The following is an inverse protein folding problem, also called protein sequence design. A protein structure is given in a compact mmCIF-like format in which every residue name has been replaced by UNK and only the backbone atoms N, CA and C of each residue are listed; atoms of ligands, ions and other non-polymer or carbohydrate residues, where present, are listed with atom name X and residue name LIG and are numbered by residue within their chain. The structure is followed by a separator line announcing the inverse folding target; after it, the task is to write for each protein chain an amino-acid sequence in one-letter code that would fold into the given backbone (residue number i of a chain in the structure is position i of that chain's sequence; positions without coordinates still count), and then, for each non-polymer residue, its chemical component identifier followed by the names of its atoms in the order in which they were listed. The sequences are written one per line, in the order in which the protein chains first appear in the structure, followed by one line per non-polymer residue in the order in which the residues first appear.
data_IF_429915582642
#
_entry.id   IF_429915582642
#
_cell.length_a   1.000
_cell.length_b   1.000
_cell.length_c   1.000
_cell.angle_alpha   90.00
_cell.angle_beta   90.00
_cell.angle_gamma   90.00
#
_symmetry.space_group_name_H-M   'P 1'
#
loop_
_entity.id
_entity.type
_entity.pdbx_description
1 polymer ?
#
# COMPACT_ATOMS: atom_id res chain seq x y z
N UNK A 1 36.92 -2.04 -15.75
CA UNK A 1 37.45 -3.54 -15.37
C UNK A 1 36.20 -4.51 -14.63
N UNK A 2 36.22 -5.63 -15.15
CA UNK A 2 35.17 -6.55 -14.68
C UNK A 2 35.81 -7.05 -13.33
N UNK A 3 34.54 -7.46 -12.82
CA UNK A 3 35.29 -8.15 -11.43
C UNK A 3 35.51 -9.44 -11.33
N UNK A 4 36.99 -9.58 -10.50
CA UNK A 4 37.83 -10.86 -10.42
C UNK A 4 36.93 -12.10 -10.15
N UNK A 5 35.84 -11.87 -9.17
CA UNK A 5 35.44 -12.81 -8.07
C UNK A 5 34.82 -14.11 -9.42
N UNK A 6 35.65 -15.42 -8.89
CA UNK A 6 34.60 -16.87 -9.76
C UNK A 6 33.65 -17.46 -8.63
N UNK A 7 32.44 -17.53 -9.60
CA UNK A 7 31.40 -18.16 -8.84
C UNK A 7 31.25 -19.23 -8.29
N UNK A 8 30.71 -20.18 -7.70
CA UNK A 8 30.94 -21.46 -7.64
C UNK A 8 30.57 -22.52 -8.79
N UNK A 9 29.89 -22.08 -9.18
CA UNK A 9 29.45 -22.46 -11.14
C UNK A 9 31.22 -22.52 -12.31
N UNK A 10 32.51 -21.94 -11.82
CA UNK A 10 33.41 -21.51 -12.45
C UNK A 10 33.46 -20.21 -13.24
N UNK A 11 32.20 -19.80 -13.43
CA UNK A 11 32.38 -18.59 -13.83
C UNK A 11 32.40 -17.18 -13.26
N UNK A 12 33.31 -16.33 -14.13
CA UNK A 12 33.86 -14.89 -13.84
C UNK A 12 31.83 -14.10 -13.50
N UNK A 13 32.22 -12.99 -12.34
CA UNK A 13 31.78 -12.44 -12.42
C UNK A 13 31.50 -11.59 -13.46
N UNK A 14 30.25 -11.33 -14.15
CA UNK A 14 30.25 -10.29 -15.37
C UNK A 14 30.00 -8.83 -14.51
N UNK A 15 29.52 -8.44 -13.47
CA UNK A 15 29.67 -7.15 -13.15
C UNK A 15 31.00 -6.43 -13.24
N UNK A 16 30.47 -4.71 -13.84
CA UNK A 16 32.26 -4.23 -13.34
C UNK A 16 32.40 -3.80 -11.60
N UNK A 17 33.67 -4.05 -11.68
CA UNK A 17 34.60 -3.74 -10.74
C UNK A 17 34.13 -2.22 -9.98
N UNK A 18 34.75 -2.06 -9.05
CA UNK A 18 34.72 0.05 -8.33
C UNK A 18 35.96 -0.16 -9.00
N UNK A 19 36.04 1.53 -9.03
CA UNK A 19 37.37 1.88 -9.70
C UNK A 19 38.58 1.61 -8.69
N UNK A 20 38.38 1.83 -7.49
CA UNK A 20 39.43 1.13 -6.32
C UNK A 20 39.32 0.11 -6.13
N UNK A 21 38.62 -0.99 -6.79
CA UNK A 21 38.57 -2.31 -6.36
C UNK A 21 38.79 -3.44 -7.84
N UNK A 22 39.31 -4.53 -7.49
CA UNK A 22 39.54 -5.37 -8.73
C UNK A 22 37.93 -6.32 -8.23
N UNK A 23 37.56 -6.04 -7.62
CA UNK A 23 35.42 -6.82 -7.22
C UNK A 23 34.40 -5.69 -7.38
N UNK A 24 33.53 -5.87 -7.69
CA UNK A 24 32.13 -5.22 -7.74
C UNK A 24 31.93 -5.11 -6.33
N UNK A 25 30.85 -4.23 -6.48
CA UNK A 25 30.31 -3.86 -4.60
C UNK A 25 29.42 -5.16 -4.06
N UNK A 26 29.23 -5.93 -4.59
CA UNK A 26 28.88 -7.17 -4.09
C UNK A 26 30.19 -8.36 -3.66
N UNK A 27 31.16 -8.51 -3.92
CA UNK A 27 31.95 -9.42 -3.77
C UNK A 27 33.24 -8.40 -3.12
N UNK A 28 33.52 -7.36 -3.44
CA UNK A 28 34.41 -6.22 -2.75
C UNK A 28 34.73 -6.64 -1.42
N UNK A 29 35.50 -7.20 -0.86
CA UNK A 29 36.33 -6.98 0.97
C UNK A 29 37.04 -6.09 1.46
N UNK A 30 36.37 -4.54 0.59
CA UNK A 30 36.72 -3.48 1.55
C UNK A 30 36.09 -3.16 2.49
N UNK A 31 36.50 -3.23 3.82
CA UNK A 31 35.39 -2.56 4.85
C UNK A 31 34.06 -2.06 4.95
N UNK A 32 34.53 -0.73 3.77
CA UNK A 32 34.09 0.54 3.98
C UNK A 32 32.66 0.11 2.79
N UNK A 33 32.98 -0.59 1.76
CA UNK A 33 31.98 -1.28 0.75
C UNK A 33 31.13 -2.44 1.14
N UNK A 34 31.53 -3.28 2.17
CA UNK A 34 30.82 -4.14 3.20
C UNK A 34 29.88 -3.82 4.09
N UNK A 35 30.24 -2.27 4.78
CA UNK A 35 29.58 -1.41 5.61
C UNK A 35 28.41 -0.81 5.04
N UNK A 36 28.97 -0.42 3.98
CA UNK A 36 27.89 0.33 2.66
C UNK A 36 26.54 -0.46 2.36
N UNK A 37 27.26 -1.52 1.70
CA UNK A 37 25.93 -2.73 1.55
C UNK A 37 25.13 -3.28 2.76
N UNK A 38 25.60 -3.22 3.47
CA UNK A 38 24.77 -3.52 4.30
C UNK A 38 24.12 -3.04 5.45
N UNK A 39 24.62 -1.74 5.49
CA UNK A 39 23.53 -0.15 5.59
C UNK A 39 22.61 -0.86 4.34
N UNK A 40 22.86 -0.28 3.07
CA UNK A 40 21.56 -0.84 2.33
C UNK A 40 20.74 -1.92 2.22
N UNK A 41 20.89 -2.82 2.79
CA UNK A 41 20.38 -3.94 2.37
C UNK A 41 19.19 -3.66 4.21
N UNK A 42 19.91 -3.00 5.01
CA UNK A 42 18.93 -2.68 6.44
C UNK A 42 18.11 -1.97 6.16
N UNK A 43 18.73 -0.85 5.22
CA UNK A 43 17.44 0.30 5.16
C UNK A 43 16.57 -0.20 4.25
N UNK A 44 16.48 -0.97 3.01
CA UNK A 44 15.66 -1.95 2.25
C UNK A 44 15.25 -2.72 3.26
N UNK A 45 15.39 -3.25 4.24
CA UNK A 45 14.78 -4.71 5.27
C UNK A 45 13.91 -3.78 5.94
N UNK A 46 13.99 -2.49 6.64
CA UNK A 46 13.71 -1.90 7.01
C UNK A 46 11.71 -1.09 6.60
N UNK A 47 12.53 -0.26 5.23
CA UNK A 47 11.48 -0.24 4.73
C UNK A 47 10.34 -0.87 3.87
N UNK A 48 10.78 -2.04 4.01
CA UNK A 48 10.15 -3.28 3.61
C UNK A 48 9.42 -4.25 4.88
N UNK A 49 8.97 -3.75 6.10
CA UNK A 49 8.39 -4.39 7.08
C UNK A 49 7.17 -3.65 6.83
N UNK A 50 6.33 -4.54 6.93
CA UNK A 50 4.39 -4.73 6.73
C UNK A 50 4.55 -3.87 8.19
N UNK A 51 3.53 -2.79 7.61
CA UNK A 51 3.33 -2.15 9.12
C UNK A 51 1.82 -3.06 9.61
N UNK A 52 2.51 -4.13 10.67
CA UNK A 52 1.09 -5.07 10.95
C UNK A 52 -0.29 -3.96 11.92
N UNK A 53 -0.89 -4.15 11.08
CA UNK A 53 -2.12 -3.38 11.41
C UNK A 53 -2.65 -3.88 12.93
N UNK A 54 -2.52 -3.23 14.30
CA UNK A 54 -2.75 -3.71 15.17
C UNK A 54 -4.05 -3.40 15.92
N UNK A 55 -5.10 -2.91 14.53
CA UNK A 55 -6.54 -2.91 15.01
C UNK A 55 -6.95 -3.79 13.86
N UNK A 56 -8.35 -4.15 14.57
CA UNK A 56 -9.62 -5.36 13.83
C UNK A 56 -9.92 -4.22 13.06
N UNK A 57 -10.78 -5.19 12.54
CA UNK A 57 -11.63 -4.54 11.55
C UNK A 57 -12.16 -3.57 11.53
N UNK A 58 -12.46 -3.10 10.32
CA UNK A 58 -14.15 -2.06 10.74
C UNK A 58 -15.15 -2.48 9.74
N UNK A 59 -16.41 -2.32 10.12
CA UNK A 59 -17.22 -2.69 9.80
C UNK A 59 -18.31 -1.17 9.53
N UNK A 60 -18.74 -0.76 8.37
CA UNK A 60 -19.36 0.28 7.68
C UNK A 60 -20.76 0.19 6.77
N UNK A 61 -22.16 0.15 8.26
CA UNK A 61 -23.30 -0.07 7.54
C UNK A 61 -24.24 1.01 7.16
N UNK A 62 -23.46 2.02 7.36
CA UNK A 62 -24.85 3.33 6.76
C UNK A 62 -23.68 4.20 6.44
N UNK A 63 -24.31 5.66 5.58
CA UNK A 63 -23.32 6.68 5.07
C UNK A 63 -23.08 7.21 6.03
N UNK A 64 -23.51 7.69 7.62
CA UNK A 64 -22.95 8.33 8.95
C UNK A 64 -22.15 7.93 9.08
N UNK A 65 -21.65 6.76 9.53
CA UNK A 65 -20.20 6.05 9.55
C UNK A 65 -19.01 6.29 8.67
N UNK A 66 -19.64 6.59 7.54
CA UNK A 66 -18.41 6.76 6.04
C UNK A 66 -18.03 8.18 6.92
N UNK A 67 -18.97 9.02 6.92
CA UNK A 67 -18.53 10.78 7.22
C UNK A 67 -17.78 10.81 8.61
N UNK A 68 -18.30 9.69 9.59
CA UNK A 68 -17.39 9.55 10.66
C UNK A 68 -15.82 9.44 10.31
N UNK A 69 -15.66 8.33 9.46
CA UNK A 69 -14.48 7.84 8.88
C UNK A 69 -13.42 9.21 8.45
N UNK A 70 -14.33 9.40 7.13
CA UNK A 70 -13.90 10.86 6.31
C UNK A 70 -13.24 11.64 7.57
N UNK A 71 -14.29 12.31 8.32
CA UNK A 71 -13.64 13.53 9.92
C UNK A 71 -12.51 12.97 10.27
N UNK A 72 -12.26 11.41 10.55
CA UNK A 72 -10.89 11.15 11.33
C UNK A 72 -10.46 10.98 10.27
N UNK A 73 -10.18 10.66 9.39
CA UNK A 73 -9.22 10.36 8.01
C UNK A 73 -8.56 12.16 7.93
N UNK A 74 -9.53 13.07 7.69
CA UNK A 74 -9.07 14.66 7.12
C UNK A 74 -7.95 14.79 8.83
N UNK A 75 -8.87 14.78 10.24
CA UNK A 75 -7.82 14.81 11.44
C UNK A 75 -6.67 14.31 11.60
N UNK A 76 -6.50 12.78 11.33
CA UNK A 76 -5.56 12.32 11.40
C UNK A 76 -4.47 12.68 10.30
N UNK A 77 -4.79 13.39 8.66
CA UNK A 77 -4.06 13.55 7.66
C UNK A 77 -3.36 15.54 7.90
N UNK A 78 -3.99 16.18 8.35
CA UNK A 78 -3.59 17.42 8.89
C UNK A 78 -2.60 17.11 10.01
N UNK A 79 -2.83 16.45 11.01
CA UNK A 79 -1.94 15.88 12.32
C UNK A 79 -0.62 15.22 11.83
N UNK A 80 -0.89 15.01 10.89
CA UNK A 80 0.61 13.99 10.33
C UNK A 80 0.69 12.60 11.06
N UNK A 81 -0.29 12.36 11.53
CA UNK A 81 -0.41 11.22 12.04
C UNK A 81 -0.71 9.56 10.82
N UNK A 82 -1.15 10.13 9.30
CA UNK A 82 -1.52 9.63 8.33
C UNK A 82 -0.63 10.29 7.29
N UNK A 83 -0.24 9.51 6.43
CA UNK A 83 0.46 10.27 4.74
C UNK A 83 -1.01 10.43 3.94
N UNK A 84 -0.16 11.15 3.28
CA UNK A 84 -1.57 11.36 1.61
C UNK A 84 -1.94 9.88 0.68
N UNK A 85 -1.35 8.85 1.04
CA UNK A 85 -1.30 7.82 -0.15
C UNK A 85 -2.56 6.91 0.88
N UNK A 86 -2.33 6.86 2.08
CA UNK A 86 -3.60 6.25 2.99
C UNK A 86 -4.58 7.08 3.02
N UNK A 87 -4.37 8.68 3.47
CA UNK A 87 -6.00 9.30 3.09
C UNK A 87 -7.06 8.93 1.89
N UNK A 88 -5.77 8.80 0.75
CA UNK A 88 -6.44 8.84 -0.43
C UNK A 88 -7.22 7.35 -0.82
N UNK A 89 -5.83 6.20 -0.11
CA UNK A 89 -7.35 4.64 -0.53
C UNK A 89 -8.19 4.73 0.42
N UNK A 90 -8.18 5.28 1.61
CA UNK A 90 -9.39 5.30 2.60
C UNK A 90 -10.25 6.68 1.55
N UNK A 91 -10.37 7.56 1.02
CA UNK A 91 -11.23 8.09 0.21
C UNK A 91 -11.89 7.45 -1.17
N UNK A 92 -11.05 6.85 -1.50
CA UNK A 92 -11.57 5.83 -2.90
C UNK A 92 -12.08 4.98 -2.01
N UNK A 93 -12.12 4.11 -1.03
CA UNK A 93 -13.13 2.80 -0.53
C UNK A 93 -14.19 3.55 -0.10
N UNK A 94 -14.01 4.59 0.66
CA UNK A 94 -15.32 5.37 1.08
C UNK A 94 -16.52 6.27 -0.06
N UNK A 95 -15.73 6.35 -1.22
CA UNK A 95 -16.94 6.59 -2.62
C UNK A 95 -16.94 5.74 -3.00
N UNK A 96 -16.50 4.76 -3.18
CA UNK A 96 -17.54 3.29 -3.52
C UNK A 96 -18.33 2.62 -2.86
N UNK A 97 -18.41 2.73 -1.71
CA UNK A 97 -19.08 2.76 -0.70
C UNK A 97 -20.54 3.81 -0.75
N UNK A 98 -20.57 4.98 -0.79
CA UNK A 98 -20.66 5.75 -0.70
C UNK A 98 -22.20 5.95 -2.22
N UNK A 99 -21.93 4.99 -3.17
CA UNK A 99 -22.72 5.09 -4.28
C UNK A 99 -23.07 3.76 -4.40
N UNK A 100 -22.54 2.54 -3.26
CA UNK A 100 -22.80 1.09 -3.02
C UNK A 100 -24.52 1.66 -2.20
N UNK A 101 -24.80 2.47 -1.48
CA UNK A 101 -25.68 2.72 -0.39
C UNK A 101 -26.93 3.57 -1.16
N UNK A 102 -26.00 4.79 -2.14
CA UNK A 102 -27.08 5.04 -2.88
C UNK A 102 -27.98 4.20 -4.14
N UNK A 103 -27.44 3.54 -4.38
CA UNK A 103 -27.89 2.76 -5.25
C UNK A 103 -28.94 1.71 -4.66
N UNK A 104 -28.31 0.95 -3.60
CA UNK A 104 -29.16 0.23 -2.79
C UNK A 104 -30.54 0.93 -2.71
N UNK A 105 -30.45 2.42 -2.04
CA UNK A 105 -31.60 3.08 -1.35
C UNK A 105 -32.37 3.50 -3.01
N UNK A 106 -32.15 3.82 -4.10
CA UNK A 106 -32.51 3.81 -5.04
C UNK A 106 -33.33 3.08 -6.13
N UNK A 107 -32.90 1.65 -5.55
CA UNK A 107 -33.28 0.06 -6.02
C UNK A 107 -34.36 0.02 -4.80
N UNK A 108 -34.38 0.09 -3.63
CA UNK A 108 -35.34 -0.46 -2.45
C UNK A 108 -36.85 0.68 -3.14
N UNK A 109 -36.70 2.19 -3.70
CA UNK A 109 -37.28 2.84 -3.24
C UNK A 109 -38.58 2.44 -4.78
N UNK A 110 -37.96 2.03 -5.78
CA UNK A 110 -38.37 1.68 -6.90
C UNK A 110 -39.00 0.64 -6.72
N UNK A 111 -38.39 -0.91 -5.84
CA UNK A 111 -39.28 -1.61 -5.65
C UNK A 111 -40.65 -1.35 -5.04
N UNK A 112 -40.44 -0.62 -4.08
CA UNK A 112 -41.49 0.14 -3.18
C UNK A 112 -42.65 0.59 -4.02
N UNK A 113 -42.30 0.95 -4.92
CA UNK A 113 -43.49 1.88 -6.24
C UNK A 113 -43.93 1.07 -7.03
N UNK A 114 -43.15 -0.15 -7.57
CA UNK A 114 -43.57 -1.25 -8.42
C UNK A 114 -44.08 -2.01 -7.70
N UNK A 115 -44.20 -2.37 -6.78
CA UNK A 115 -44.94 -2.85 -5.57
C UNK A 115 -46.67 -2.68 -5.48
N UNK A 116 -46.20 -1.10 -5.10
CA UNK A 116 -47.92 -0.09 -5.30
C UNK A 116 -48.90 -0.11 -6.33
N UNK A 117 -47.69 0.07 -7.38
CA UNK A 117 -48.70 0.43 -9.19
C UNK A 117 -49.11 -1.29 -9.15
N UNK A 118 -48.24 -2.36 -9.03
CA UNK A 118 -48.83 -3.99 -9.19
C UNK A 118 -50.24 -4.10 -8.81
N UNK A 119 -50.04 -3.08 -7.44
CA UNK A 119 -51.52 -3.60 -6.00
C UNK A 119 -53.07 -2.47 -6.89
N UNK A 120 -52.24 -1.73 -7.94
CA UNK A 120 -53.73 -0.79 -7.98
C UNK A 120 -53.99 -1.41 -9.82
N UNK A 121 -53.19 -1.76 -10.47
CA UNK A 121 -53.63 -2.07 -11.83
C UNK A 121 -54.03 -3.59 -11.98
N UNK A 122 -54.68 -4.21 -10.76
CA UNK A 122 -55.42 -5.58 -10.65
C UNK A 122 -56.68 -5.47 -9.97
#
# INVERSE_FOLDING_TARGET
MECQFVKTDGEHCKAKALDDDKFCFFHSKNEEVMESRKEAASKGGRSNKKVECTQGPIKINSTSEIIDLYEKTVNDLRAGKIDIRRANSIAYICNSMLKAFEQRDVLAKLQTLETVLNVKGG
#
